data_IF_197705176115
#
_entry.id   IF_197705176115
#
_cell.length_a   1.000
_cell.length_b   1.000
_cell.length_c   1.000
_cell.angle_alpha   90.00
_cell.angle_beta   90.00
_cell.angle_gamma   90.00
#
_symmetry.space_group_name_H-M   'P 1'
#
loop_
_entity.id
_entity.type
_entity.pdbx_description
1 polymer ?
#
# COMPACT_ATOMS: atom_id res chain seq x y z
N UNK A 1 -9.89 -4.17 -15.62
CA UNK A 1 -10.82 -4.32 -14.79
C UNK A 1 -10.08 -3.33 -13.87
N UNK A 2 -10.73 -2.52 -12.89
CA UNK A 2 -10.57 -1.61 -11.44
C UNK A 2 -10.77 -2.79 -10.39
N UNK A 3 -10.22 -3.02 -9.24
CA UNK A 3 -11.08 -2.97 -7.67
C UNK A 3 -12.05 -1.80 -7.28
N UNK A 4 -12.52 -2.63 -6.80
CA UNK A 4 -13.88 -1.76 -5.80
C UNK A 4 -13.16 -0.85 -5.13
N UNK A 5 -13.75 0.37 -5.21
CA UNK A 5 -12.91 1.63 -4.53
C UNK A 5 -12.22 2.30 -4.61
N UNK A 6 -11.73 1.91 -6.24
CA UNK A 6 -10.63 2.49 -6.25
C UNK A 6 -10.30 3.77 -6.47
N UNK A 7 -11.61 3.95 -7.51
CA UNK A 7 -11.95 5.54 -7.80
C UNK A 7 -12.26 6.42 -6.59
N UNK A 8 -12.77 5.99 -5.65
CA UNK A 8 -13.49 6.29 -3.94
C UNK A 8 -12.21 6.99 -3.39
N UNK A 9 -10.87 5.68 -3.31
CA UNK A 9 -9.99 5.56 -2.31
C UNK A 9 -9.17 6.71 -3.16
N UNK A 10 -9.09 6.97 -4.49
CA UNK A 10 -8.10 7.90 -5.24
C UNK A 10 -8.73 9.11 -4.96
N UNK A 11 -9.88 9.27 -4.80
CA UNK A 11 -10.66 10.70 -4.58
C UNK A 11 -10.21 11.45 -3.27
N UNK A 12 -10.71 10.02 -2.42
CA UNK A 12 -10.68 10.90 -0.69
C UNK A 12 -9.38 11.43 -0.59
N UNK A 13 -8.05 10.19 -1.13
CA UNK A 13 -6.63 10.19 -0.95
C UNK A 13 -6.23 12.25 -1.55
N UNK A 14 -6.81 12.50 -2.65
CA UNK A 14 -6.59 14.19 -3.67
C UNK A 14 -6.96 14.73 -3.00
N UNK A 15 -8.43 14.41 -2.37
CA UNK A 15 -8.88 15.58 -1.36
C UNK A 15 -8.35 16.15 -0.68
N UNK A 16 -7.79 15.09 0.75
CA UNK A 16 -6.83 15.43 1.76
C UNK A 16 -5.64 16.00 1.58
N UNK A 17 -5.12 15.47 0.53
CA UNK A 17 -4.20 16.16 0.06
C UNK A 17 -4.18 17.83 -0.93
N UNK A 18 -5.14 17.94 -1.56
CA UNK A 18 -5.91 19.71 -1.55
C UNK A 18 -6.09 20.44 -0.40
N UNK A 19 -6.73 19.64 0.78
CA UNK A 19 -6.87 20.34 1.85
C UNK A 19 -5.89 20.60 2.69
N UNK A 20 -4.68 20.18 2.53
CA UNK A 20 -3.79 19.95 3.64
C UNK A 20 -3.75 19.46 5.03
N UNK A 21 -4.68 18.40 4.66
CA UNK A 21 -5.31 17.47 6.09
C UNK A 21 -3.80 16.72 6.45
N UNK A 22 -3.21 16.61 7.21
CA UNK A 22 -2.45 15.72 8.61
C UNK A 22 -3.24 14.25 8.13
N UNK A 23 -2.11 13.51 7.49
CA UNK A 23 -2.37 11.84 6.96
C UNK A 23 -1.41 11.09 7.87
N UNK A 24 -1.71 9.94 8.39
CA UNK A 24 -1.31 9.07 9.46
C UNK A 24 -1.19 7.64 8.41
N UNK A 25 -0.48 7.43 8.65
CA UNK A 25 0.01 5.89 7.75
C UNK A 25 0.35 4.48 9.27
N UNK A 26 -0.43 3.75 9.39
CA UNK A 26 -0.15 2.20 10.09
C UNK A 26 1.05 1.64 9.11
N UNK A 27 1.76 1.17 9.56
CA UNK A 27 2.29 0.28 8.24
C UNK A 27 2.17 -1.10 9.47
N UNK A 28 1.92 -2.18 8.58
CA UNK A 28 2.39 -3.74 9.39
C UNK A 28 3.78 -3.96 9.30
N UNK A 29 4.27 -4.66 10.47
CA UNK A 29 5.84 -5.17 10.57
C UNK A 29 6.44 -6.30 9.83
N UNK A 30 5.83 -6.67 8.50
CA UNK A 30 6.29 -7.31 7.82
C UNK A 30 6.96 -6.92 6.75
N UNK A 31 7.80 -7.79 5.42
CA UNK A 31 8.29 -7.51 4.30
C UNK A 31 7.20 -6.75 3.62
N UNK A 32 5.65 -7.30 3.12
CA UNK A 32 4.85 -6.86 2.16
C UNK A 32 4.29 -5.62 3.00
N UNK A 33 3.86 -5.56 4.58
CA UNK A 33 3.46 -4.06 5.38
C UNK A 33 4.86 -3.20 4.95
N UNK A 34 6.13 -3.10 4.97
CA UNK A 34 7.30 -2.17 4.61
C UNK A 34 7.13 -1.79 3.38
N UNK A 35 6.70 -2.54 2.13
CA UNK A 35 7.14 -2.57 1.07
C UNK A 35 5.72 -1.81 0.39
N UNK A 36 4.89 -2.06 0.73
CA UNK A 36 3.16 -1.53 0.63
C UNK A 36 3.38 0.01 0.90
N UNK A 37 4.35 0.45 2.43
CA UNK A 37 3.97 1.97 2.76
C UNK A 37 4.82 2.30 2.01
N UNK A 38 6.32 1.75 1.84
CA UNK A 38 7.38 2.16 1.19
C UNK A 38 7.04 2.69 -0.22
N UNK A 39 6.09 1.89 -1.20
CA UNK A 39 5.56 2.72 -2.61
C UNK A 39 5.00 3.77 -2.40
N UNK A 40 3.52 3.36 -1.25
CA UNK A 40 3.04 5.04 -1.24
C UNK A 40 3.53 6.05 -0.93
N UNK A 41 4.13 6.32 -0.10
CA UNK A 41 5.35 7.30 0.40
C UNK A 41 6.37 7.52 -0.57
N UNK A 42 6.62 6.87 -1.12
CA UNK A 42 7.67 7.48 -1.67
C UNK A 42 7.30 7.81 -3.00
N UNK A 43 5.99 7.14 -3.63
CA UNK A 43 5.55 7.89 -4.94
C UNK A 43 4.35 8.73 -4.57
N UNK A 44 3.95 9.48 -3.10
CA UNK A 44 3.35 10.69 -3.06
C UNK A 44 4.79 11.14 -2.77
N UNK A 45 5.72 11.11 -2.37
CA UNK A 45 6.86 12.00 -2.75
C UNK A 45 7.46 12.09 -3.86
N UNK A 46 7.50 11.89 -5.05
CA UNK A 46 7.75 12.22 -6.01
C UNK A 46 6.37 13.26 -6.64
N UNK A 47 5.52 13.01 -6.15
CA UNK A 47 4.51 13.98 -6.69
C UNK A 47 4.19 15.42 -5.46
N UNK A 48 4.34 15.08 -4.41
CA UNK A 48 4.35 16.49 -3.73
C UNK A 48 5.08 16.34 -2.70
N UNK A 49 6.56 16.04 -2.80
CA UNK A 49 7.61 16.21 -1.60
C UNK A 49 7.36 17.05 -0.24
N UNK A 50 6.90 18.31 -0.76
CA UNK A 50 6.24 19.16 0.62
C UNK A 50 5.30 18.67 1.40
N UNK A 51 4.40 18.34 1.13
CA UNK A 51 3.13 17.58 1.85
C UNK A 51 3.46 16.84 2.70
N UNK A 52 4.49 15.69 1.62
CA UNK A 52 4.80 14.06 3.08
C UNK A 52 5.84 15.18 3.78
N UNK A 53 6.65 15.89 3.44
CA UNK A 53 7.89 16.03 4.27
C UNK A 53 6.23 16.79 5.65
N UNK A 54 5.79 17.05 5.87
CA UNK A 54 4.99 17.95 6.47
C UNK A 54 3.94 17.70 7.07
N UNK A 55 3.06 16.84 6.20
CA UNK A 55 1.58 16.50 6.55
C UNK A 55 1.64 14.82 6.84
N UNK A 56 2.48 13.99 6.20
CA UNK A 56 2.22 12.74 6.52
C UNK A 56 3.32 11.76 7.69
N UNK A 57 2.40 11.33 8.69
CA UNK A 57 3.39 10.56 9.55
C UNK A 57 3.22 9.21 9.56
N UNK A 58 3.48 8.12 9.97
CA UNK A 58 3.64 7.06 10.01
C UNK A 58 4.00 6.27 11.20
N UNK A 59 3.73 5.37 11.34
CA UNK A 59 4.34 4.54 12.93
C UNK A 59 3.83 2.84 12.52
N UNK A 60 5.31 2.19 12.81
CA UNK A 60 5.41 0.57 12.29
C UNK A 60 5.26 0.00 13.26
N UNK A 61 4.19 -0.83 13.36
CA UNK A 61 3.95 -2.22 14.61
C UNK A 61 4.98 -2.55 15.31
N UNK A 62 4.73 -2.78 16.40
CA UNK A 62 5.92 -3.54 17.13
C UNK A 62 5.54 -4.76 17.80
N UNK A 63 6.16 -5.52 17.26
CA UNK A 63 6.07 -7.06 17.77
C UNK A 63 5.10 -7.38 16.94
N UNK A 64 3.93 -8.55 17.22
CA UNK A 64 3.57 -9.08 16.78
C UNK A 64 1.67 -8.39 16.87
N UNK A 65 1.60 -7.03 16.84
CA UNK A 65 0.98 -5.96 16.93
C UNK A 65 0.38 -6.34 14.98
N UNK A 66 -1.03 -6.05 14.38
CA UNK A 66 -1.26 -5.89 13.18
C UNK A 66 -2.76 -5.06 13.42
N UNK A 67 -2.93 -4.41 12.09
CA UNK A 67 -4.19 -4.08 12.12
C UNK A 67 -3.95 -1.97 12.57
N UNK A 68 -5.05 -1.70 13.01
CA UNK A 68 -5.44 -0.08 13.23
C UNK A 68 -5.04 0.12 14.72
N UNK A 69 -4.31 0.79 15.23
CA UNK A 69 -3.96 1.08 16.51
C UNK A 69 -4.56 2.27 17.01
N UNK A 70 -5.98 2.65 17.21
CA UNK A 70 -6.79 3.68 17.53
C UNK A 70 -5.97 4.78 18.53
N UNK A 71 -5.52 4.47 19.34
CA UNK A 71 -4.86 5.19 20.34
C UNK A 71 -3.82 5.95 20.17
N UNK A 72 -3.12 5.28 19.01
CA UNK A 72 -1.50 5.68 18.47
C UNK A 72 -2.20 6.90 17.52
N UNK A 73 -2.70 7.08 16.97
CA UNK A 73 -3.26 8.08 16.09
C UNK A 73 -3.32 9.23 16.25
N UNK A 74 -2.56 10.57 15.68
CA UNK A 74 -2.78 11.77 16.70
C UNK A 74 -4.28 12.04 16.05
N UNK A 75 -4.43 13.01 17.51
CA UNK A 75 -5.58 14.07 17.38
C UNK A 75 -6.15 15.03 15.97
N UNK A 76 -5.00 15.40 15.61
CA UNK A 76 -4.98 16.35 14.33
C UNK A 76 -4.84 15.79 12.81
N UNK A 77 -4.94 14.41 12.58
CA UNK A 77 -5.19 13.53 11.48
C UNK A 77 -6.50 13.69 11.04
N UNK A 78 -6.60 13.70 9.72
CA UNK A 78 -8.27 13.70 9.38
C UNK A 78 -8.03 12.34 8.34
N UNK A 79 -7.02 11.85 7.59
CA UNK A 79 -6.95 10.84 7.01
C UNK A 79 -5.88 9.81 7.85
N UNK A 80 -6.67 8.14 7.74
CA UNK A 80 -5.93 6.98 8.42
C UNK A 80 -5.43 6.64 7.14
N UNK A 81 -4.11 5.40 6.66
CA UNK A 81 -3.86 5.04 5.24
C UNK A 81 -3.68 3.87 6.38
N UNK A 82 -4.18 2.63 5.73
CA UNK A 82 -3.75 1.13 6.36
C UNK A 82 -3.26 0.20 5.13
N UNK A 83 -2.05 0.69 4.55
CA UNK A 83 -1.46 -0.73 3.47
C UNK A 83 -1.16 -1.85 3.90
N UNK A 84 -1.40 -2.78 3.54
CA UNK A 84 -1.59 -4.37 3.82
C UNK A 84 -1.82 -4.90 5.04
N UNK A 85 -2.88 -4.13 5.67
CA UNK A 85 -3.84 -4.63 6.74
C UNK A 85 -5.20 -4.37 7.56
N UNK A 86 -5.89 -4.38 7.87
CA UNK A 86 -7.14 -4.11 8.72
C UNK A 86 -8.25 -4.04 7.86
N UNK A 87 -8.38 -4.54 6.83
CA UNK A 87 -9.58 -4.83 6.06
C UNK A 87 -10.87 -5.09 6.72
N UNK A 88 -10.45 -6.12 8.37
CA UNK A 88 -11.78 -6.21 8.95
C UNK A 88 -11.55 -5.59 10.57
N UNK A 89 -11.38 -4.52 10.54
CA UNK A 89 -10.73 -3.39 11.58
C UNK A 89 -12.17 -2.86 11.47
N UNK A 90 -13.48 -3.41 11.68
CA UNK A 90 -14.56 -2.73 11.66
C UNK A 90 -14.95 -1.75 13.25
N UNK A 91 -14.70 -2.08 14.31
CA UNK A 91 -15.07 -1.23 15.14
C UNK A 91 -13.65 -0.10 15.38
N UNK A 92 -12.45 -0.33 14.97
CA UNK A 92 -11.33 0.80 14.55
C UNK A 92 -11.88 1.81 13.62
N UNK A 93 -12.57 1.42 12.68
CA UNK A 93 -12.69 2.27 11.32
C UNK A 93 -14.35 2.79 11.86
N UNK A 94 -15.30 2.58 12.79
CA UNK A 94 -15.98 3.61 13.16
C UNK A 94 -15.35 4.27 14.35
N UNK A 95 -15.03 3.94 15.32
CA UNK A 95 -14.15 4.97 16.17
C UNK A 95 -13.87 5.78 15.32
N UNK A 96 -12.41 5.47 14.50
CA UNK A 96 -11.85 6.68 13.63
C UNK A 96 -13.16 7.87 12.85
N UNK A 97 -14.36 7.19 12.51
CA UNK A 97 -15.21 8.09 11.65
C UNK A 97 -16.19 8.68 12.19
N UNK A 98 -16.42 8.37 13.96
CA UNK A 98 -16.66 9.31 15.34
C UNK A 98 -15.99 10.27 15.85
N UNK A 99 -14.27 10.20 15.28
CA UNK A 99 -13.94 11.45 15.53
C UNK A 99 -13.48 12.29 14.08
N UNK A 100 -14.32 12.07 13.43
CA UNK A 100 -13.93 12.16 11.94
C UNK A 100 -12.55 12.40 10.94
N UNK A 101 -12.04 11.16 11.42
CA UNK A 101 -10.96 10.79 10.62
C UNK A 101 -11.51 9.97 9.67
N UNK A 102 -11.26 10.04 8.47
CA UNK A 102 -11.51 9.13 7.04
C UNK A 102 -10.75 7.90 7.20
N UNK A 103 -10.85 6.64 6.58
CA UNK A 103 -9.64 5.59 6.69
C UNK A 103 -10.06 5.15 4.90
N UNK A 104 -8.91 4.81 4.93
CA UNK A 104 -8.14 4.13 3.31
C UNK A 104 -7.29 2.99 3.96
N UNK A 105 -7.83 2.07 3.36
CA UNK A 105 -7.72 0.16 3.33
C UNK A 105 -6.98 0.12 1.87
N UNK A 106 -5.90 -0.51 1.96
CA UNK A 106 -5.34 -0.77 0.66
C UNK A 106 -4.61 -2.13 1.02
N UNK A 107 -5.63 -3.37 0.85
CA UNK A 107 -4.98 -4.53 1.43
C UNK A 107 -5.67 -5.70 0.76
N UNK A 108 -5.06 -7.10 1.17
CA UNK A 108 -5.57 -8.33 0.30
C UNK A 108 -5.78 -9.59 1.38
N UNK A 109 -5.76 -9.06 2.90
CA UNK A 109 -6.13 -9.86 3.45
C UNK A 109 -7.69 -10.60 3.39
N UNK A 110 -8.13 -11.96 3.91
CA UNK A 110 -9.54 -12.19 3.82
C UNK A 110 -10.25 -11.60 4.89
N UNK A 111 -11.66 -10.88 4.25
CA UNK A 111 -12.78 -10.10 5.02
C UNK A 111 -13.57 -10.81 4.44
N UNK A 112 -15.01 -10.89 5.25
CA UNK A 112 -16.25 -10.92 5.31
C UNK A 112 -16.96 -9.78 4.54
N UNK A 113 -16.65 -8.97 4.63
CA UNK A 113 -17.41 -7.62 3.93
C UNK A 113 -16.39 -6.65 4.16
N UNK A 114 -16.78 -5.39 2.82
CA UNK A 114 -16.75 -3.98 3.22
C UNK A 114 -17.17 -3.40 4.36
N UNK A 115 -16.48 -2.21 4.99
CA UNK A 115 -16.93 -1.45 6.20
C UNK A 115 -17.41 -0.55 5.28
N UNK A 116 -18.44 0.07 6.61
CA UNK A 116 -19.35 0.76 6.22
C UNK A 116 -19.05 2.47 6.42
N UNK A 117 -17.51 2.24 7.26
CA UNK A 117 -16.81 3.05 7.88
C UNK A 117 -15.37 3.79 7.32
N UNK A 118 -14.91 2.92 6.31
CA UNK A 118 -13.80 2.89 5.67
C UNK A 118 -13.75 2.83 3.94
N UNK A 119 -12.37 3.31 3.50
CA UNK A 119 -12.96 3.06 2.20
C UNK A 119 -11.61 1.93 1.90
N UNK A 120 -12.10 0.79 1.60
CA UNK A 120 -11.41 -0.79 1.65
C UNK A 120 -11.40 -0.46 0.36
N UNK A 121 -10.34 -0.89 -0.37
CA UNK A 121 -9.95 -1.72 -1.29
C UNK A 121 -9.27 -2.95 -1.53
N UNK A 122 -9.87 -3.84 -1.88
CA UNK A 122 -9.38 -5.43 -1.08
C UNK A 122 -10.12 -6.47 -2.66
N UNK A 123 -8.87 -7.00 -2.90
CA UNK A 123 -9.17 -8.21 -4.40
C UNK A 123 -10.08 -9.36 -4.00
N UNK A 124 -9.91 -9.52 -2.55
CA UNK A 124 -10.76 -10.68 -1.80
C UNK A 124 -12.23 -10.31 -1.63
N UNK A 125 -12.75 -8.96 -1.63
CA UNK A 125 -14.42 -8.45 -1.74
C UNK A 125 -14.77 -7.76 -2.73
N UNK A 126 -13.86 -8.21 -3.76
CA UNK A 126 -14.71 -8.17 -5.35
C UNK A 126 -14.16 -8.63 -6.17
N UNK A 127 -14.92 -8.66 -7.29
CA UNK A 127 -14.92 -9.94 -8.37
C UNK A 127 -13.50 -9.23 -8.76
N UNK A 128 -12.33 -8.89 -8.78
CA UNK A 128 -11.36 -8.65 -9.24
C UNK A 128 -10.58 -9.91 -9.50
N UNK A 129 -10.08 -10.53 -11.05
CA UNK A 129 -9.83 -11.48 -10.98
C UNK A 129 -8.36 -12.57 -10.62
N UNK A 130 -7.68 -11.32 -10.29
CA UNK A 130 -6.20 -11.73 -9.29
C UNK A 130 -6.48 -11.57 -8.25
N UNK A 131 -6.47 -13.17 -7.31
CA UNK A 131 -6.57 -13.24 -5.77
C UNK A 131 -5.82 -13.00 -5.22
N UNK A 132 -4.69 -13.29 -6.04
CA UNK A 132 -3.15 -13.01 -5.32
C UNK A 132 -1.79 -12.07 -5.50
N UNK A 133 -2.76 -11.04 -5.53
CA UNK A 133 -1.68 -9.75 -5.16
C UNK A 133 -1.81 -9.95 -3.90
N UNK A 134 -0.20 -9.39 -3.38
CA UNK A 134 0.12 -8.97 -1.72
C UNK A 134 -0.71 -7.17 -1.88
N UNK A 135 -0.73 -6.85 -0.38
CA UNK A 135 -0.75 -5.53 -0.25
C UNK A 135 0.12 -4.72 -0.89
N UNK A 136 1.60 -5.15 -1.62
CA UNK A 136 2.36 -4.39 -1.66
C UNK A 136 1.87 -4.16 -3.06
N UNK A 137 1.18 -5.71 -3.89
CA UNK A 137 0.74 -5.46 -5.10
C UNK A 137 -0.72 -4.48 -5.26
N UNK A 138 -1.05 -4.19 -4.51
CA UNK A 138 -2.45 -3.93 -4.13
C UNK A 138 -2.19 -2.30 -4.00
N UNK A 139 -1.16 -1.84 -3.49
CA UNK A 139 -0.72 -0.09 -3.65
C UNK A 139 -0.03 -0.10 -4.75
N UNK A 140 0.99 -1.11 -5.18
CA UNK A 140 1.33 -0.33 -6.71
C UNK A 140 0.22 -0.24 -7.72
N UNK A 141 -0.58 -1.12 -7.69
CA UNK A 141 -1.68 -0.63 -8.77
C UNK A 141 -2.97 0.52 -8.29
N UNK A 142 -2.94 0.63 -6.92
CA UNK A 142 -3.33 1.95 -6.70
C UNK A 142 -2.84 3.56 -6.80
N UNK A 143 -1.47 3.22 -7.01
CA UNK A 143 -0.23 4.55 -7.16
C UNK A 143 -0.55 4.30 -9.19
N UNK A 144 -0.61 2.82 -9.26
CA UNK A 144 -0.44 3.04 -11.45
C UNK A 144 -2.02 4.14 -11.78
N UNK A 145 -3.08 3.94 -10.93
CA UNK A 145 -4.25 4.16 -10.94
C UNK A 145 -3.99 5.68 -10.75
N UNK A 146 -3.74 6.53 -9.56
CA UNK A 146 -3.14 7.29 -9.37
C UNK A 146 -2.61 8.53 -10.52
N UNK A 147 -1.03 7.48 -11.18
CA UNK A 147 -1.02 8.00 -12.45
C UNK A 147 -1.67 8.41 -13.54
N UNK A 148 -2.73 7.16 -13.85
CA UNK A 148 -3.51 7.31 -14.72
C UNK A 148 -4.42 8.60 -15.03
N UNK A 149 -4.78 9.21 -13.14
CA UNK A 149 -5.72 10.30 -13.32
C UNK A 149 -4.85 11.57 -13.99
N UNK A 150 -3.76 11.90 -13.22
CA UNK A 150 -2.63 12.52 -13.36
C UNK A 150 -1.89 12.80 -14.13
N UNK A 151 -2.05 11.74 -15.05
CA UNK A 151 -1.07 11.69 -16.25
C UNK A 151 0.33 11.66 -15.92
N UNK A 152 0.67 11.01 -15.14
CA UNK A 152 2.32 10.51 -14.35
C UNK A 152 2.51 9.14 -14.98
N UNK A 153 3.51 8.78 -14.92
CA UNK A 153 4.33 7.26 -15.35
C UNK A 153 5.25 7.39 -13.81
N UNK A 154 5.14 7.52 -12.50
CA UNK A 154 5.77 6.98 -11.51
C UNK A 154 5.82 5.75 -10.86
N UNK A 155 4.67 5.38 -10.65
CA UNK A 155 4.41 3.90 -10.14
C UNK A 155 4.57 2.90 -10.54
N UNK A 156 5.71 3.02 -12.04
CA UNK A 156 6.63 1.98 -12.64
C UNK A 156 8.20 2.21 -11.67
N UNK A 157 8.38 3.14 -11.04
CA UNK A 157 9.69 2.65 -10.18
C UNK A 157 9.43 2.26 -9.34
N UNK A 158 8.88 1.64 -8.63
CA UNK A 158 8.17 1.00 -7.28
C UNK A 158 7.35 -0.26 -7.64
N UNK A 159 7.97 -0.60 -8.91
CA UNK A 159 7.47 -2.07 -9.55
C UNK A 159 8.57 -3.17 -8.69
N UNK A 160 9.56 -2.82 -8.00
CA UNK A 160 10.61 -3.70 -7.79
C UNK A 160 10.14 -3.78 -6.18
N UNK A 161 9.76 -3.05 -5.58
CA UNK A 161 9.08 -3.43 -4.15
C UNK A 161 7.96 -3.70 -4.04
N UNK A 162 7.18 -3.80 -5.05
CA UNK A 162 5.85 -4.78 -5.09
C UNK A 162 6.24 -5.85 -5.74
N UNK A 163 7.05 -6.17 -6.48
CA UNK A 163 7.51 -7.62 -6.47
C UNK A 163 7.99 -8.44 -5.13
N UNK A 164 8.93 -7.59 -4.21
CA UNK A 164 9.77 -8.30 -3.25
C UNK A 164 8.37 -8.30 -2.14
N UNK A 165 7.62 -7.35 -1.71
CA UNK A 165 6.32 -7.65 -1.05
C UNK A 165 5.26 -8.81 -1.63
N UNK A 166 5.20 -9.15 -2.92
CA UNK A 166 4.52 -10.36 -3.27
C UNK A 166 5.77 -11.74 -3.39
N UNK A 167 6.57 -11.54 -3.18
CA UNK A 167 7.16 -12.73 -3.08
C UNK A 167 7.26 -13.03 -1.71
N UNK A 168 7.60 -12.10 -0.99
CA UNK A 168 7.94 -12.28 0.65
C UNK A 168 7.00 -12.82 1.23
N UNK A 169 5.19 -12.22 1.02
CA UNK A 169 4.51 -12.85 1.31
C UNK A 169 3.69 -14.35 0.56
N UNK A 170 4.49 -14.73 -0.34
CA UNK A 170 4.70 -16.17 -0.84
C UNK A 170 3.34 -16.35 -1.56
N UNK A 171 3.09 -15.28 -2.49
CA UNK A 171 1.58 -15.29 -3.45
C UNK A 171 1.84 -16.32 -4.11
N UNK A 172 0.54 -16.58 -5.10
CA UNK A 172 0.26 -17.87 -5.69
C UNK A 172 0.67 -17.23 -7.21
N UNK A 173 1.93 -17.90 -8.11
CA UNK A 173 2.16 -17.29 -9.22
C UNK A 173 1.35 -17.73 -10.42
N UNK A 174 0.23 -18.53 -9.68
CA UNK A 174 -0.77 -19.02 -11.21
C UNK A 174 -1.53 -17.77 -12.03
N UNK A 175 -1.63 -16.65 -11.26
CA UNK A 175 -2.27 -15.64 -11.74
C UNK A 175 -1.44 -14.70 -12.35
N UNK A 176 -1.80 -14.58 -14.14
CA UNK A 176 -0.84 -13.40 -14.94
C UNK A 176 -0.23 -12.02 -14.35
N UNK A 177 -1.08 -11.48 -14.17
CA UNK A 177 -0.71 -10.22 -13.23
C UNK A 177 -0.09 -10.24 -12.16
N UNK A 178 0.01 -11.38 -11.73
CA UNK A 178 1.39 -11.33 -10.53
C UNK A 178 2.40 -11.59 -11.57
N UNK A 179 2.51 -12.22 -11.91
CA UNK A 179 3.86 -12.80 -12.80
C UNK A 179 4.54 -11.54 -13.71
N UNK A 180 3.61 -11.24 -14.28
CA UNK A 180 4.20 -9.86 -15.22
C UNK A 180 4.34 -8.68 -13.93
N UNK A 181 3.98 -8.61 -12.73
CA UNK A 181 4.47 -7.91 -11.66
C UNK A 181 5.82 -8.38 -11.55
N UNK A 182 6.14 -9.34 -11.11
CA UNK A 182 7.30 -10.01 -10.50
C UNK A 182 8.51 -9.89 -11.74
N UNK A 183 8.13 -10.24 -12.89
CA UNK A 183 9.00 -10.21 -14.15
C UNK A 183 9.05 -8.67 -14.47
N UNK A 184 8.63 -8.13 -14.65
CA UNK A 184 9.08 -6.78 -14.43
C UNK A 184 9.75 -6.08 -13.17
N UNK A 185 9.60 -6.05 -12.39
CA UNK A 185 10.56 -5.95 -11.07
C UNK A 185 11.91 -6.44 -11.13
N UNK A 186 12.06 -7.80 -11.29
CA UNK A 186 12.85 -8.43 -11.76
C UNK A 186 14.30 -8.00 -13.02
N UNK A 187 13.50 -6.90 -13.51
CA UNK A 187 14.51 -6.77 -15.34
C UNK A 187 15.75 -5.58 -14.29
N UNK A 188 15.47 -5.33 -12.78
CA UNK A 188 16.28 -4.43 -12.14
C UNK A 188 15.66 -3.66 -11.25
N UNK A 189 16.83 -4.08 -10.28
CA UNK A 189 16.18 -2.75 -8.58
C UNK A 189 16.56 -1.25 -9.65
N UNK A 190 15.35 -0.91 -9.04
CA UNK A 190 15.69 0.77 -9.12
C UNK A 190 15.62 1.28 -7.49
N UNK A 191 14.84 0.33 -6.70
CA UNK A 191 15.28 1.23 -4.90
C UNK A 191 16.36 1.03 -4.59
N UNK A 192 17.33 2.10 -4.19
CA UNK A 192 18.72 2.03 -3.67
C UNK A 192 19.00 1.20 -2.38
N UNK A 193 17.99 0.89 -1.53
CA UNK A 193 18.24 -0.48 -0.68
C UNK A 193 18.20 -1.85 -1.29
N UNK A 194 17.29 -1.74 -1.84
CA UNK A 194 17.54 -3.15 -3.13
C UNK A 194 18.91 -3.33 -4.03
N UNK A 195 19.01 -2.41 -4.23
CA UNK A 195 20.35 -2.24 -4.99
C UNK A 195 21.59 -2.30 -4.02
N UNK A 196 21.34 -2.05 -3.06
CA UNK A 196 22.90 -1.95 -2.25
C UNK A 196 23.27 -3.72 -1.38
N UNK A 197 21.52 -4.01 -1.16
CA UNK A 197 21.59 -5.96 -0.81
C UNK A 197 21.55 -6.37 -1.60
N UNK A 198 21.85 -6.53 -3.40
CA UNK A 198 22.53 -6.94 -4.24
C UNK A 198 23.78 -6.76 -5.07
N UNK A 199 24.34 -5.29 -4.95
CA UNK A 199 25.67 -4.88 -5.24
C UNK A 199 26.53 -5.60 -4.92
N UNK A 200 26.20 -6.02 -3.69
CA UNK A 200 27.52 -6.89 -3.08
C UNK A 200 27.95 -8.81 -3.75
N UNK A 201 28.62 -8.67 -4.79
CA UNK A 201 28.71 -9.64 -5.93
C UNK A 201 29.13 -11.20 -4.58
N UNK A 202 28.20 -11.47 -3.71
CA UNK A 202 28.16 -12.21 -2.63
C UNK A 202 26.96 -13.99 -2.79
N UNK A 203 26.21 -13.62 -4.05
CA UNK A 203 25.09 -14.27 -4.82
C UNK A 203 25.41 -14.88 -5.97
N UNK A 204 26.98 -15.38 -6.16
CA UNK A 204 26.63 -16.36 -7.42
C UNK A 204 26.15 -17.26 -7.35
N UNK A 205 24.70 -17.48 -8.33
CA UNK A 205 23.97 -18.74 -8.15
C UNK A 205 25.29 -19.63 -9.54
N UNK A 206 26.23 -20.07 -8.72
CA UNK A 206 26.71 -20.76 -9.56
C UNK A 206 25.40 -21.80 -10.02
N UNK A 207 25.10 -21.99 -11.17
CA UNK A 207 24.32 -22.99 -11.70
C UNK A 207 24.67 -24.14 -11.89
N UNK A 208 24.28 -25.19 -10.94
CA UNK A 208 24.77 -26.64 -11.25
C UNK A 208 23.48 -27.49 -11.82
#
# INVERSE_FOLDING_TARGET
MLLTNMQEGAKMLISHIGQNDKIFIQVDADCDGYTSAAILINYLNCLFPHFVQTHISYRVHDGKQHGLLVETIPDDVKLVIAPDSSSSDFEEHEELSKRGIDVLVLDHHEAEKFSEYACVINNQLCDYPTKSLSGAGIVYKFCCYLDSLLGFDYANDYVDLATVGIIADVMSLKDFEVREIILRGMQGFRNPLLKAMVAEDKFHFEGQ
#
